data_IF_234690589363
#
_entry.id   IF_234690589363
#
_cell.length_a   1.000
_cell.length_b   1.000
_cell.length_c   1.000
_cell.angle_alpha   90.00
_cell.angle_beta   90.00
_cell.angle_gamma   90.00
#
_symmetry.space_group_name_H-M   'P 1'
#
loop_
_entity.id
_entity.type
_entity.pdbx_description
1 polymer ?
#
# COMPACT_ATOMS: atom_id res chain seq x y z
N UNK A 1 -18.24 -15.28 -13.59
CA UNK A 1 -16.86 -14.68 -13.41
C UNK A 1 -16.48 -14.41 -14.67
N UNK A 2 -16.23 -13.12 -15.26
CA UNK A 2 -15.56 -12.58 -16.59
C UNK A 2 -13.84 -13.04 -16.65
N UNK A 3 -13.77 -14.33 -17.25
CA UNK A 3 -12.33 -15.22 -18.14
C UNK A 3 -11.43 -13.65 -18.40
N UNK A 4 -10.31 -13.88 -18.10
CA UNK A 4 -9.23 -13.16 -18.22
C UNK A 4 -8.45 -13.35 -19.64
N UNK A 5 -8.94 -12.20 -20.81
CA UNK A 5 -8.06 -12.78 -22.17
C UNK A 5 -6.45 -12.97 -22.04
N UNK A 6 -6.44 -14.21 -22.46
CA UNK A 6 -5.41 -15.07 -22.69
C UNK A 6 -4.69 -14.78 -24.11
N UNK A 7 -3.39 -14.73 -24.45
CA UNK A 7 -2.47 -14.42 -25.65
C UNK A 7 -2.25 -15.69 -25.74
N UNK A 8 -1.87 -15.91 -27.29
CA UNK A 8 -1.70 -17.38 -27.96
C UNK A 8 -0.22 -17.80 -27.14
N UNK A 9 -0.28 -19.07 -26.86
CA UNK A 9 1.13 -19.49 -26.53
C UNK A 9 1.91 -19.20 -27.52
N UNK A 10 1.88 -19.89 -29.03
CA UNK A 10 2.47 -19.49 -30.04
C UNK A 10 2.66 -18.12 -30.22
N UNK A 11 4.14 -17.21 -30.69
CA UNK A 11 4.01 -16.05 -30.65
C UNK A 11 3.61 -16.01 -32.52
N UNK A 12 3.87 -16.22 -32.84
CA UNK A 12 3.63 -16.67 -34.54
C UNK A 12 2.21 -16.42 -35.16
N UNK A 13 0.92 -17.07 -33.91
CA UNK A 13 -0.48 -16.69 -33.84
C UNK A 13 -0.57 -15.98 -33.01
N UNK A 14 -0.12 -15.04 -31.71
CA UNK A 14 -0.56 -14.39 -30.64
C UNK A 14 -0.55 -13.17 -31.46
N UNK A 15 -1.86 -12.40 -31.53
CA UNK A 15 -2.26 -11.14 -31.43
C UNK A 15 -2.24 -10.06 -30.09
N UNK A 16 -2.54 -8.96 -30.30
CA UNK A 16 -2.96 -8.07 -29.23
C UNK A 16 -4.08 -8.46 -28.26
N UNK A 17 -4.09 -8.06 -26.51
CA UNK A 17 -4.49 -8.30 -25.72
C UNK A 17 -6.21 -8.25 -26.36
N UNK A 18 -7.17 -8.52 -26.20
CA UNK A 18 -8.59 -8.40 -26.15
C UNK A 18 -8.72 -7.10 -25.81
N UNK A 19 -9.64 -6.38 -26.47
CA UNK A 19 -10.21 -4.81 -25.63
C UNK A 19 -10.71 -4.69 -24.49
N UNK A 20 -11.32 -5.95 -24.10
CA UNK A 20 -11.94 -6.10 -22.37
C UNK A 20 -10.69 -6.17 -21.41
N UNK A 21 -9.09 -6.19 -21.97
CA UNK A 21 -8.49 -6.05 -20.86
C UNK A 21 -8.01 -4.70 -20.98
N UNK A 22 -8.82 -3.40 -21.33
CA UNK A 22 -8.52 -2.16 -21.40
C UNK A 22 -9.34 -1.45 -20.72
N UNK A 23 -10.60 -2.09 -21.12
CA UNK A 23 -12.31 -1.31 -20.57
C UNK A 23 -13.37 -2.36 -20.12
N UNK A 24 -12.65 -3.35 -19.91
CA UNK A 24 -14.00 -4.19 -18.79
C UNK A 24 -13.88 -3.89 -16.99
N UNK A 25 -14.43 -3.15 -16.24
CA UNK A 25 -14.57 -3.28 -14.77
C UNK A 25 -14.28 -4.75 -14.40
N UNK A 26 -14.76 -5.53 -14.71
CA UNK A 26 -14.42 -7.24 -14.28
C UNK A 26 -13.25 -7.26 -14.44
N UNK A 27 -12.45 -7.62 -15.67
CA UNK A 27 -11.71 -7.81 -16.25
C UNK A 27 -10.25 -6.85 -15.58
N UNK A 28 -10.98 -5.44 -15.24
CA UNK A 28 -9.89 -4.43 -14.37
C UNK A 28 -9.26 -5.04 -12.73
N UNK A 29 -10.58 -5.21 -12.17
CA UNK A 29 -10.61 -5.93 -10.99
C UNK A 29 -10.16 -6.69 -10.73
N UNK A 30 -10.12 -8.10 -11.27
CA UNK A 30 -9.01 -9.46 -11.50
C UNK A 30 -7.67 -9.11 -11.55
N UNK A 31 -7.24 -8.03 -12.57
CA UNK A 31 -6.16 -7.36 -12.75
C UNK A 31 -5.62 -6.83 -11.12
N UNK A 32 -6.52 -6.43 -10.71
CA UNK A 32 -5.63 -5.32 -9.31
C UNK A 32 -5.78 -6.31 -8.12
N UNK A 33 -6.53 -7.66 -8.43
CA UNK A 33 -6.70 -8.35 -7.18
C UNK A 33 -5.70 -9.48 -7.77
N UNK A 34 -5.22 -10.05 -9.00
CA UNK A 34 -4.11 -11.17 -8.48
C UNK A 34 -3.08 -10.76 -9.52
N UNK A 35 -2.89 -9.58 -9.80
CA UNK A 35 -1.31 -9.27 -10.36
C UNK A 35 -0.88 -8.00 -9.19
N UNK A 36 -1.59 -6.78 -9.26
CA UNK A 36 -1.41 -5.52 -8.54
C UNK A 36 -1.01 -5.85 -6.72
N UNK A 37 -2.51 -6.35 -6.45
CA UNK A 37 -2.00 -6.88 -5.05
C UNK A 37 -0.64 -7.30 -4.48
N UNK A 38 -0.68 -8.71 -5.00
CA UNK A 38 0.55 -10.05 -4.63
C UNK A 38 1.65 -9.00 -5.31
N UNK A 39 1.86 -8.15 -6.07
CA UNK A 39 3.00 -7.84 -6.45
C UNK A 39 3.77 -6.81 -5.57
N UNK A 40 5.09 -6.79 -6.20
CA UNK A 40 5.99 -5.84 -5.36
C UNK A 40 5.67 -4.20 -5.77
N UNK A 41 5.23 -3.42 -5.31
CA UNK A 41 4.88 -2.23 -5.23
C UNK A 41 6.05 -1.01 -5.08
N UNK A 42 6.68 -0.33 -5.74
CA UNK A 42 7.28 0.82 -5.72
C UNK A 42 6.69 1.93 -4.61
N UNK A 43 7.40 2.82 -3.44
CA UNK A 43 6.17 3.37 -2.92
C UNK A 43 7.53 4.71 -2.68
N UNK A 44 8.58 4.48 -2.80
CA UNK A 44 9.24 5.34 -1.89
C UNK A 44 10.76 5.17 -2.06
N UNK A 45 11.51 6.04 -1.32
CA UNK A 45 12.51 5.91 -1.40
C UNK A 45 12.67 5.97 0.29
N UNK A 46 13.78 5.79 0.89
CA UNK A 46 14.18 5.96 2.62
C UNK A 46 14.31 7.33 2.46
N UNK A 47 14.55 8.21 2.13
CA UNK A 47 14.54 9.75 2.30
C UNK A 47 13.56 10.60 2.68
N UNK A 48 12.06 10.04 2.54
CA UNK A 48 11.01 10.23 3.45
C UNK A 48 10.62 10.03 4.54
N UNK A 49 11.88 8.94 5.13
CA UNK A 49 12.12 8.70 6.73
C UNK A 49 13.85 8.72 7.09
N UNK A 50 14.29 9.66 6.58
CA UNK A 50 15.93 9.94 6.48
C UNK A 50 16.22 10.13 7.80
N UNK A 51 15.71 10.30 9.21
CA UNK A 51 16.52 9.80 10.44
C UNK A 51 15.44 9.40 11.63
N UNK A 52 15.81 8.60 12.38
CA UNK A 52 15.27 8.15 13.82
C UNK A 52 13.75 9.30 14.03
N UNK A 53 12.69 8.75 14.48
CA UNK A 53 11.54 9.14 14.65
C UNK A 53 10.63 10.07 13.69
N UNK A 54 11.60 9.68 12.48
CA UNK A 54 10.63 10.32 11.09
C UNK A 54 9.28 9.29 10.99
N UNK A 55 8.18 9.67 10.19
CA UNK A 55 7.41 9.10 10.04
C UNK A 55 6.69 9.68 8.72
N UNK A 56 5.81 8.81 7.76
CA UNK A 56 5.58 9.62 6.34
C UNK A 56 4.72 8.63 5.65
N UNK A 57 3.13 8.98 6.17
CA UNK A 57 2.15 8.57 5.73
C UNK A 57 1.90 8.59 4.23
N UNK A 58 1.34 7.07 3.69
CA UNK A 58 1.17 7.13 2.23
C UNK A 58 -0.03 6.59 1.88
N UNK A 59 -0.50 6.60 0.76
CA UNK A 59 -1.52 5.57 0.29
C UNK A 59 -1.28 4.76 -1.16
N UNK A 60 -0.96 3.26 -0.70
CA UNK A 60 -0.91 2.24 -1.09
C UNK A 60 -1.83 1.77 -2.37
N UNK A 61 -1.50 2.59 -3.84
CA UNK A 61 -2.30 2.19 -5.37
C UNK A 61 -3.43 3.47 -4.66
N UNK A 62 -3.35 4.40 -4.84
CA UNK A 62 -4.31 5.32 -4.76
C UNK A 62 -5.39 5.56 -5.97
N UNK A 63 -6.72 5.67 -5.22
CA UNK A 63 -7.51 5.53 -6.47
C UNK A 63 -7.81 4.30 -7.23
N UNK A 64 -7.14 2.69 -6.45
CA UNK A 64 -7.87 1.46 -6.87
C UNK A 64 -7.72 0.95 -5.64
N UNK A 65 -6.62 0.62 -4.86
CA UNK A 65 -6.88 0.07 -3.56
C UNK A 65 -7.17 0.29 -2.35
N UNK A 66 -6.29 1.97 -2.43
CA UNK A 66 -6.47 2.72 -1.42
C UNK A 66 -5.98 2.03 -0.17
N UNK A 67 -5.05 1.98 -0.03
CA UNK A 67 -4.83 1.02 1.28
C UNK A 67 -3.93 2.07 1.94
N UNK A 68 -3.80 2.86 3.31
CA UNK A 68 -3.63 3.64 4.22
C UNK A 68 -2.01 3.16 4.55
N UNK A 69 -0.47 3.15 4.61
CA UNK A 69 0.29 2.78 5.16
C UNK A 69 1.39 4.01 5.48
N UNK A 70 1.71 4.04 6.92
CA UNK A 70 2.72 4.69 7.47
C UNK A 70 4.17 4.21 7.57
N UNK A 71 5.47 4.76 6.74
CA UNK A 71 6.16 4.44 6.90
C UNK A 71 7.05 5.26 8.32
N UNK A 72 8.22 4.26 9.18
CA UNK A 72 8.45 5.05 10.06
C UNK A 72 10.28 4.54 9.97
N UNK A 73 10.52 5.21 10.93
CA UNK A 73 12.49 4.97 11.15
C UNK A 73 12.42 5.31 12.53
N UNK A 74 12.53 3.85 13.25
CA UNK A 74 12.48 3.85 14.81
C UNK A 74 13.82 4.11 15.41
N UNK A 75 14.56 4.49 16.93
CA UNK A 75 15.37 4.12 17.31
C UNK A 75 16.74 3.53 17.26
N UNK A 76 16.37 1.87 16.46
CA UNK A 76 17.07 1.73 16.56
C UNK A 76 17.41 1.64 14.80
N UNK A 77 17.38 2.86 14.49
CA UNK A 77 17.47 3.48 12.76
C UNK A 77 16.65 2.07 11.89
N UNK A 78 15.74 1.23 12.64
CA UNK A 78 14.73 0.83 11.62
C UNK A 78 14.01 1.35 10.60
N UNK A 79 13.93 0.52 9.53
CA UNK A 79 12.62 1.35 8.41
C UNK A 79 11.43 0.18 8.69
N UNK A 80 10.58 0.32 8.67
CA UNK A 80 9.01 0.09 9.03
C UNK A 80 8.28 -0.04 7.94
N UNK A 81 7.19 -0.63 7.50
CA UNK A 81 5.72 -0.01 6.72
C UNK A 81 4.94 -0.76 7.49
N UNK A 82 3.77 0.54 8.07
CA UNK A 82 2.95 -0.13 8.88
C UNK A 82 1.34 0.24 8.14
N UNK A 83 0.84 -0.73 8.54
CA UNK A 83 -0.84 -0.39 8.19
C UNK A 83 -1.26 0.87 8.96
N UNK A 84 -1.29 1.67 8.44
CA UNK A 84 -2.01 3.33 8.88
C UNK A 84 -3.21 3.63 9.54
N UNK A 85 -3.33 2.51 9.76
CA UNK A 85 -5.42 1.63 10.79
C UNK A 85 -5.25 1.55 12.03
N UNK A 86 -5.87 2.44 12.62
CA UNK A 86 -5.96 1.64 14.14
C UNK A 86 -6.89 0.29 14.31
N UNK A 87 -6.17 -0.22 15.07
CA UNK A 87 -6.60 -1.62 15.52
C UNK A 87 -8.14 -1.61 16.14
N UNK A 88 -8.41 -0.42 16.92
CA UNK A 88 -9.57 -0.41 17.44
C UNK A 88 -11.00 -0.19 16.42
N UNK A 89 -10.91 0.68 15.68
CA UNK A 89 -11.96 1.34 14.96
C UNK A 89 -11.99 1.94 13.48
N UNK A 90 -10.41 1.70 12.91
CA UNK A 90 -9.93 1.53 11.53
C UNK A 90 -10.07 3.35 11.58
N UNK A 91 -9.50 4.03 12.31
CA UNK A 91 -9.37 5.60 12.35
C UNK A 91 -7.43 5.46 11.52
N UNK A 92 -7.65 6.38 10.87
CA UNK A 92 -6.48 6.67 10.26
C UNK A 92 -5.19 7.57 11.49
N UNK A 93 -4.25 6.55 11.68
CA UNK A 93 -3.23 7.44 12.66
C UNK A 93 -2.72 8.26 12.79
N UNK A 94 -1.68 7.93 11.41
CA UNK A 94 -0.56 9.00 11.22
C UNK A 94 -0.59 9.71 9.86
N UNK A 95 -1.67 11.15 10.02
CA UNK A 95 -2.37 12.03 8.80
C UNK A 95 -1.09 13.04 8.19
N UNK A 96 -0.01 13.30 8.84
CA UNK A 96 0.88 14.09 8.28
C UNK A 96 2.83 13.71 8.22
N UNK A 97 3.50 13.89 7.33
CA UNK A 97 4.86 13.67 7.83
C UNK A 97 5.68 14.69 8.44
N UNK A 98 6.10 14.02 9.56
CA UNK A 98 6.79 14.53 10.93
C UNK A 98 7.94 13.92 11.81
N UNK A 99 8.13 14.26 12.72
CA UNK A 99 8.66 13.17 14.02
C UNK A 99 8.11 12.65 15.11
N UNK A 100 7.79 11.79 15.43
CA UNK A 100 6.82 11.21 16.85
C UNK A 100 7.61 10.24 17.05
N UNK A 101 7.56 9.53 18.50
CA UNK A 101 8.34 9.18 19.42
C UNK A 101 7.06 7.59 19.75
N UNK A 102 5.87 7.81 19.26
CA UNK A 102 4.87 6.62 19.05
C UNK A 102 3.91 7.33 18.44
N UNK A 103 3.17 6.08 17.49
CA UNK A 103 2.32 6.59 16.88
C UNK A 103 1.01 6.72 17.67
N UNK A 104 0.27 7.99 17.24
CA UNK A 104 -0.81 7.96 18.65
C UNK A 104 -2.39 8.08 17.82
N UNK A 105 -3.39 7.35 18.02
CA UNK A 105 -4.54 7.47 17.53
C UNK A 105 -5.47 8.59 18.00
N UNK A 106 -5.69 9.42 16.95
CA UNK A 106 -6.57 10.66 17.99
C UNK A 106 -8.11 10.43 18.81
N UNK A 107 -8.79 9.11 18.29
CA UNK A 107 -9.94 9.07 18.25
C UNK A 107 -10.31 8.27 20.25
N UNK A 108 -9.32 7.61 20.61
CA UNK A 108 -9.26 6.97 21.93
C UNK A 108 -7.97 6.76 22.43
N UNK A 109 -7.02 7.40 21.64
CA UNK A 109 -5.43 7.83 22.58
C UNK A 109 -4.90 6.09 21.96
N UNK A 110 -5.04 5.09 21.78
CA UNK A 110 -4.75 4.14 21.62
C UNK A 110 -2.97 4.17 20.78
N UNK A 111 -1.76 3.36 21.83
CA UNK A 111 -0.30 3.97 20.92
C UNK A 111 -0.28 2.92 20.44
N UNK A 112 0.66 3.12 19.64
CA UNK A 112 1.87 2.17 18.85
C UNK A 112 3.29 2.56 18.86
N UNK A 113 4.07 1.64 18.78
CA UNK A 113 5.92 1.83 18.91
C UNK A 113 5.89 1.94 17.53
N UNK A 114 6.74 2.46 16.65
CA UNK A 114 7.51 3.31 15.47
C UNK A 114 7.68 1.75 14.52
N UNK A 115 7.83 0.69 15.49
CA UNK A 115 7.97 -0.91 14.67
C UNK A 115 6.73 -1.29 14.76
N UNK A 116 5.61 -0.68 15.03
CA UNK A 116 3.90 -1.00 15.14
C UNK A 116 3.36 -2.14 16.10
N UNK A 117 3.97 -2.15 17.15
CA UNK A 117 4.25 -2.05 18.56
C UNK A 117 2.89 -2.05 19.48
N UNK A 118 1.89 -2.65 20.27
CA UNK A 118 0.98 -1.66 20.75
C UNK A 118 1.38 -1.81 22.30
#
# INVERSE_FOLDING_TARGET
MTSIPLVHADIRQARTPDKRLYNDPGVYQQILERVFVPSWQWVGDTDHVKVPDAVWPCTLLEGSLDEPLVFTRDRQDQVHCLSNVCTHRGMVVCEAAGHERFLRCRYHGRRFGLDGQF
#
